data_IF_212005924117
#
_entry.id   IF_212005924117
#
_cell.length_a   1.000
_cell.length_b   1.000
_cell.length_c   1.000
_cell.angle_alpha   90.00
_cell.angle_beta   90.00
_cell.angle_gamma   90.00
#
_symmetry.space_group_name_H-M   'P 1'
#
loop_
_entity.id
_entity.type
_entity.pdbx_description
1 polymer ?
2 non-polymer ?
3 water ?
#
# COMPACT_ATOMS: atom_id res chain seq x y z
N UNK A 4 -9.62 2.40 9.89
CA UNK A 4 -8.48 1.90 10.68
C UNK A 4 -7.27 1.62 9.79
N UNK A 5 -6.36 2.57 9.71
CA UNK A 5 -5.25 2.41 8.79
C UNK A 5 -4.33 1.28 9.19
N UNK A 6 -3.95 1.22 10.46
CA UNK A 6 -3.01 0.21 10.94
C UNK A 6 -3.64 -1.17 10.76
N UNK A 7 -4.94 -1.24 10.96
CA UNK A 7 -5.70 -2.45 10.66
C UNK A 7 -5.61 -2.77 9.17
N UNK A 8 -5.71 -1.74 8.34
CA UNK A 8 -5.58 -1.93 6.90
C UNK A 8 -4.20 -2.48 6.52
N UNK A 9 -3.12 -2.08 7.21
CA UNK A 9 -1.82 -2.67 6.87
C UNK A 9 -1.76 -4.14 7.30
N UNK A 10 -2.31 -4.49 8.45
CA UNK A 10 -2.20 -5.85 8.96
C UNK A 10 -2.59 -6.88 7.90
N UNK A 11 -3.81 -6.74 7.39
CA UNK A 11 -4.41 -7.61 6.40
C UNK A 11 -3.69 -7.53 5.06
N UNK A 12 -3.21 -6.35 4.66
CA UNK A 12 -2.35 -6.28 3.48
C UNK A 12 -1.23 -7.31 3.58
N UNK A 13 -0.41 -7.23 4.63
CA UNK A 13 0.71 -8.15 4.80
C UNK A 13 0.25 -9.60 4.95
N UNK A 14 -0.83 -9.84 5.69
CA UNK A 14 -1.27 -11.22 5.85
C UNK A 14 -1.93 -11.78 4.60
N UNK A 15 -2.79 -11.00 3.94
CA UNK A 15 -3.44 -11.54 2.74
C UNK A 15 -2.41 -12.21 1.84
N UNK A 16 -1.21 -11.66 1.75
CA UNK A 16 -0.17 -12.16 0.87
C UNK A 16 0.35 -13.55 1.25
N UNK A 17 0.54 -13.77 2.54
CA UNK A 17 1.16 -15.00 3.04
C UNK A 17 0.10 -16.08 3.17
N UNK A 18 -1.15 -15.64 3.29
CA UNK A 18 -2.29 -16.54 3.27
C UNK A 18 -2.29 -17.31 1.96
N UNK A 19 -1.74 -16.68 0.93
CA UNK A 19 -1.64 -17.34 -0.37
C UNK A 19 -0.21 -17.71 -0.71
N UNK A 20 0.80 -16.95 -0.31
CA UNK A 20 2.15 -17.25 -0.78
C UNK A 20 2.69 -18.60 -0.32
N UNK A 21 2.25 -19.13 0.82
CA UNK A 21 2.81 -20.34 1.39
C UNK A 21 2.11 -21.61 0.95
N UNK A 22 1.81 -21.72 -0.34
CA UNK A 22 1.16 -22.93 -0.84
C UNK A 22 2.13 -23.78 -1.65
N UNK A 23 2.87 -23.15 -2.56
CA UNK A 23 3.69 -23.93 -3.48
C UNK A 23 5.06 -23.29 -3.70
N UNK A 24 6.07 -24.15 -3.68
CA UNK A 24 7.45 -23.73 -3.83
C UNK A 24 7.80 -22.58 -2.89
N UNK A 25 8.43 -21.54 -3.42
CA UNK A 25 8.83 -20.42 -2.56
C UNK A 25 7.66 -19.98 -1.69
N UNK A 26 7.90 -19.82 -0.38
CA UNK A 26 6.75 -19.57 0.48
C UNK A 26 6.55 -18.07 0.69
N UNK A 27 7.54 -17.33 0.21
CA UNK A 27 7.50 -15.87 0.31
C UNK A 27 7.39 -15.25 -1.08
N UNK A 28 6.85 -16.04 -2.01
CA UNK A 28 6.65 -15.58 -3.38
C UNK A 28 5.30 -16.07 -3.89
N UNK A 29 4.70 -15.32 -4.81
CA UNK A 29 3.43 -15.81 -5.35
C UNK A 29 3.73 -16.41 -6.72
N UNK A 30 3.29 -17.64 -6.98
CA UNK A 30 3.45 -18.11 -8.36
C UNK A 30 2.12 -17.89 -9.07
N UNK A 31 2.12 -17.89 -10.39
CA UNK A 31 0.89 -17.56 -11.11
C UNK A 31 -0.33 -18.18 -10.46
N UNK A 32 -0.18 -19.36 -9.85
CA UNK A 32 -1.39 -20.05 -9.40
C UNK A 32 -1.91 -19.56 -8.06
N UNK A 33 -1.02 -19.24 -7.12
CA UNK A 33 -1.44 -18.64 -5.85
C UNK A 33 -1.93 -17.21 -6.09
N UNK A 34 -1.24 -16.50 -6.98
CA UNK A 34 -1.71 -15.16 -7.33
C UNK A 34 -3.16 -15.22 -7.78
N UNK A 35 -3.45 -16.32 -8.48
CA UNK A 35 -4.74 -16.52 -9.11
C UNK A 35 -5.86 -16.46 -8.07
N UNK A 36 -5.72 -17.25 -7.01
CA UNK A 36 -6.72 -17.33 -5.95
C UNK A 36 -6.69 -16.06 -5.11
N UNK A 37 -5.49 -15.49 -4.92
CA UNK A 37 -5.43 -14.21 -4.23
C UNK A 37 -6.31 -13.21 -4.98
N UNK A 38 -5.95 -12.96 -6.23
CA UNK A 38 -6.61 -11.97 -7.08
C UNK A 38 -8.11 -12.24 -7.17
N UNK A 39 -8.46 -13.53 -7.18
CA UNK A 39 -9.86 -13.86 -7.43
C UNK A 39 -10.71 -13.74 -6.18
N UNK A 40 -10.18 -14.16 -5.03
CA UNK A 40 -11.00 -14.16 -3.82
C UNK A 40 -10.82 -12.89 -3.00
N UNK A 41 -9.79 -12.11 -3.30
CA UNK A 41 -9.41 -10.96 -2.51
C UNK A 41 -9.81 -9.63 -3.14
N UNK A 42 -9.49 -9.50 -4.42
CA UNK A 42 -9.68 -8.30 -5.22
C UNK A 42 -10.69 -8.49 -6.35
N UNK A 43 -11.77 -9.20 -6.05
CA UNK A 43 -12.76 -9.57 -7.06
C UNK A 43 -13.27 -8.40 -7.91
N UNK A 44 -13.33 -7.19 -7.38
CA UNK A 44 -13.85 -6.05 -8.13
C UNK A 44 -12.82 -5.47 -9.08
N UNK A 45 -11.62 -6.04 -9.09
CA UNK A 45 -10.61 -5.54 -10.01
C UNK A 45 -10.38 -6.47 -11.19
N UNK A 46 -10.94 -7.68 -11.16
CA UNK A 46 -10.66 -8.65 -12.22
C UNK A 46 -11.84 -8.95 -13.13
N UNK A 47 -12.84 -8.07 -13.21
CA UNK A 47 -13.97 -8.23 -14.09
C UNK A 47 -14.21 -9.65 -14.56
N UNK A 48 -13.93 -9.95 -15.83
CA UNK A 48 -14.13 -11.30 -16.36
C UNK A 48 -12.98 -11.74 -17.25
N UNK A 49 -12.06 -10.84 -17.58
CA UNK A 49 -10.88 -11.32 -18.30
C UNK A 49 -10.02 -12.15 -17.34
N UNK A 50 -10.44 -13.38 -17.05
CA UNK A 50 -9.69 -14.23 -16.13
C UNK A 50 -9.12 -15.47 -16.79
N UNK A 51 -9.12 -15.50 -18.12
CA UNK A 51 -8.53 -16.61 -18.86
C UNK A 51 -7.04 -16.73 -18.54
N UNK A 52 -6.28 -17.29 -19.48
CA UNK A 52 -4.83 -17.30 -19.31
C UNK A 52 -4.17 -16.48 -20.41
N UNK A 53 -4.09 -15.19 -20.15
CA UNK A 53 -3.54 -14.14 -21.00
C UNK A 53 -3.88 -12.81 -20.32
N UNK A 54 -5.00 -12.87 -19.61
CA UNK A 54 -5.38 -11.80 -18.68
C UNK A 54 -4.76 -12.15 -17.32
N UNK A 55 -4.46 -13.44 -17.14
CA UNK A 55 -3.76 -13.91 -15.96
C UNK A 55 -2.27 -14.03 -16.24
N UNK A 56 -1.90 -14.13 -17.51
CA UNK A 56 -0.45 -14.13 -17.77
C UNK A 56 0.04 -12.68 -17.77
N UNK A 57 -0.65 -11.88 -18.56
CA UNK A 57 -0.54 -10.44 -18.63
C UNK A 57 -0.10 -9.85 -17.29
N UNK A 58 -1.02 -9.96 -16.36
CA UNK A 58 -0.94 -9.59 -14.96
C UNK A 58 0.39 -10.05 -14.36
N UNK A 59 0.63 -11.35 -14.39
CA UNK A 59 1.90 -11.93 -13.95
C UNK A 59 3.06 -11.20 -14.62
N UNK A 60 2.95 -11.11 -15.95
CA UNK A 60 3.99 -10.30 -16.61
C UNK A 60 4.00 -8.92 -15.96
N UNK A 61 2.81 -8.35 -15.80
CA UNK A 61 2.63 -7.02 -15.22
C UNK A 61 3.31 -6.95 -13.85
N UNK A 62 2.84 -7.77 -12.93
CA UNK A 62 3.23 -7.86 -11.54
C UNK A 62 4.71 -8.14 -11.30
N UNK A 63 5.30 -9.01 -12.10
CA UNK A 63 6.63 -9.56 -11.89
C UNK A 63 7.73 -8.76 -12.59
N UNK A 64 8.06 -7.65 -11.97
CA UNK A 64 9.03 -6.62 -12.25
C UNK A 64 10.47 -7.11 -12.28
N UNK A 65 10.81 -8.23 -11.65
CA UNK A 65 12.18 -8.75 -11.79
C UNK A 65 12.20 -9.94 -12.76
N UNK A 66 11.02 -10.35 -13.18
CA UNK A 66 10.73 -11.40 -14.13
C UNK A 66 11.35 -12.74 -13.74
N UNK A 67 11.12 -13.19 -12.52
CA UNK A 67 11.50 -14.53 -12.09
C UNK A 67 10.26 -15.43 -12.05
N UNK A 68 9.22 -14.96 -12.74
CA UNK A 68 7.93 -15.63 -12.86
C UNK A 68 7.28 -15.89 -11.51
N UNK A 69 7.40 -14.92 -10.61
CA UNK A 69 6.84 -14.98 -9.27
C UNK A 69 6.71 -13.57 -8.70
N UNK A 70 5.65 -13.40 -7.94
CA UNK A 70 5.29 -12.18 -7.24
C UNK A 70 5.77 -12.23 -5.79
N UNK A 71 6.78 -11.43 -5.49
CA UNK A 71 7.30 -11.25 -4.14
C UNK A 71 6.58 -10.13 -3.40
N UNK A 72 6.88 -9.99 -2.11
CA UNK A 72 6.14 -9.07 -1.27
C UNK A 72 6.33 -7.62 -1.72
N UNK A 73 7.51 -7.26 -2.21
CA UNK A 73 7.67 -5.88 -2.69
C UNK A 73 6.93 -5.62 -4.00
N UNK A 74 6.92 -6.56 -4.94
CA UNK A 74 6.19 -6.38 -6.19
C UNK A 74 4.68 -6.38 -5.96
N UNK A 75 4.25 -7.08 -4.91
CA UNK A 75 2.86 -7.05 -4.48
C UNK A 75 2.49 -5.74 -3.80
N UNK A 76 3.42 -5.06 -3.12
CA UNK A 76 3.08 -3.74 -2.59
C UNK A 76 3.11 -2.68 -3.69
N UNK A 77 3.89 -2.88 -4.75
CA UNK A 77 3.85 -1.96 -5.87
C UNK A 77 2.48 -2.03 -6.56
N UNK A 78 2.04 -3.26 -6.79
CA UNK A 78 0.72 -3.52 -7.38
C UNK A 78 -0.38 -2.87 -6.55
N UNK A 79 -0.39 -3.14 -5.25
CA UNK A 79 -1.37 -2.57 -4.33
C UNK A 79 -1.36 -1.05 -4.34
N UNK A 80 -0.19 -0.42 -4.30
CA UNK A 80 -0.11 1.02 -4.51
C UNK A 80 -0.71 1.42 -5.85
N UNK A 81 -0.69 0.55 -6.87
CA UNK A 81 -1.29 0.90 -8.15
C UNK A 81 -2.82 0.88 -8.11
N UNK A 82 -3.38 -0.04 -7.34
CA UNK A 82 -4.81 -0.09 -7.11
C UNK A 82 -5.30 1.12 -6.32
N UNK A 83 -4.71 1.36 -5.15
CA UNK A 83 -5.10 2.54 -4.36
C UNK A 83 -5.04 3.83 -5.17
N UNK A 84 -3.94 4.07 -5.88
CA UNK A 84 -3.81 5.27 -6.69
C UNK A 84 -4.91 5.33 -7.74
N UNK A 85 -5.27 4.17 -8.29
CA UNK A 85 -6.35 4.17 -9.28
C UNK A 85 -7.63 4.64 -8.61
N UNK A 86 -7.94 4.00 -7.49
CA UNK A 86 -9.09 4.35 -6.67
C UNK A 86 -9.07 5.84 -6.33
N UNK A 87 -7.88 6.40 -6.12
CA UNK A 87 -7.71 7.79 -5.77
C UNK A 87 -8.00 8.75 -6.92
N UNK A 88 -7.38 8.50 -8.07
CA UNK A 88 -7.50 9.45 -9.18
C UNK A 88 -8.96 9.56 -9.59
N UNK A 89 -9.73 8.52 -9.30
CA UNK A 89 -11.17 8.48 -9.52
C UNK A 89 -11.92 8.89 -8.27
N UNK A 90 -12.37 10.14 -8.19
CA UNK A 90 -12.95 10.63 -6.93
C UNK A 90 -14.04 11.67 -7.13
N UNK B 4 -11.78 -8.22 2.57
CA UNK B 4 -10.96 -7.52 3.57
C UNK B 4 -9.85 -6.68 2.94
N UNK B 5 -9.28 -7.18 1.85
CA UNK B 5 -8.23 -6.46 1.12
C UNK B 5 -8.82 -5.26 0.40
N UNK B 6 -10.11 -5.31 0.06
CA UNK B 6 -10.72 -4.14 -0.58
C UNK B 6 -11.15 -3.08 0.42
N UNK B 7 -11.72 -3.43 1.56
CA UNK B 7 -12.05 -2.37 2.52
C UNK B 7 -10.77 -1.73 3.06
N UNK B 8 -9.70 -2.51 3.15
CA UNK B 8 -8.43 -1.94 3.59
C UNK B 8 -7.82 -1.01 2.55
N UNK B 9 -7.97 -1.32 1.26
CA UNK B 9 -7.36 -0.38 0.31
C UNK B 9 -8.15 0.92 0.28
N UNK B 10 -9.45 0.90 0.57
CA UNK B 10 -10.09 2.23 0.53
C UNK B 10 -10.01 2.87 1.92
N UNK B 11 -9.70 2.07 2.94
CA UNK B 11 -9.32 2.65 4.23
C UNK B 11 -8.01 3.42 4.04
N UNK B 12 -7.08 2.89 3.25
CA UNK B 12 -5.88 3.66 2.96
C UNK B 12 -6.14 4.90 2.10
N UNK B 13 -7.11 4.84 1.19
CA UNK B 13 -7.45 5.95 0.29
C UNK B 13 -8.20 7.05 1.02
N UNK B 14 -9.27 6.72 1.73
CA UNK B 14 -10.08 7.75 2.37
C UNK B 14 -9.34 8.41 3.52
N UNK B 15 -8.33 7.71 4.03
CA UNK B 15 -7.64 8.26 5.21
C UNK B 15 -6.78 9.43 4.77
N UNK B 16 -6.12 9.25 3.62
CA UNK B 16 -5.34 10.39 3.15
C UNK B 16 -6.27 11.61 3.15
N UNK B 17 -7.24 11.62 2.24
CA UNK B 17 -8.16 12.76 2.14
C UNK B 17 -8.69 13.17 3.50
N UNK B 18 -8.53 12.32 4.52
CA UNK B 18 -9.05 12.76 5.81
C UNK B 18 -8.31 13.98 6.34
N UNK B 19 -7.13 14.29 5.80
CA UNK B 19 -6.34 15.37 6.38
C UNK B 19 -5.74 16.33 5.36
N UNK B 20 -5.40 15.84 4.17
CA UNK B 20 -4.76 16.69 3.18
C UNK B 20 -5.67 17.83 2.72
N UNK B 21 -6.98 17.66 2.93
CA UNK B 21 -7.91 18.69 2.50
C UNK B 21 -8.25 19.68 3.60
N UNK B 22 -7.78 19.43 4.82
CA UNK B 22 -8.13 20.32 5.93
C UNK B 22 -7.67 21.74 5.65
N UNK B 23 -6.46 21.84 5.12
CA UNK B 23 -5.76 23.08 4.85
C UNK B 23 -5.10 23.12 3.48
N UNK B 24 -5.06 24.29 2.86
CA UNK B 24 -4.35 24.54 1.63
C UNK B 24 -4.65 23.56 0.51
N UNK B 25 -3.62 23.10 -0.20
CA UNK B 25 -3.84 22.11 -1.25
C UNK B 25 -4.63 20.94 -0.66
N UNK B 26 -5.83 20.70 -1.22
CA UNK B 26 -6.64 19.62 -0.68
C UNK B 26 -6.22 18.26 -1.26
N UNK B 27 -5.13 18.23 -2.01
CA UNK B 27 -4.66 16.95 -2.54
C UNK B 27 -3.33 16.53 -1.92
N UNK B 28 -2.87 17.26 -0.91
CA UNK B 28 -1.58 16.93 -0.30
C UNK B 28 -1.55 17.27 1.18
N UNK B 29 -0.69 16.57 1.91
CA UNK B 29 -0.54 16.76 3.35
C UNK B 29 0.65 17.69 3.61
N UNK B 30 0.40 18.73 4.40
CA UNK B 30 1.46 19.60 4.91
C UNK B 30 1.80 19.07 6.30
N UNK B 31 2.71 19.70 7.02
CA UNK B 31 3.22 19.15 8.28
C UNK B 31 2.12 18.96 9.30
N UNK B 32 1.41 20.04 9.62
CA UNK B 32 0.29 19.89 10.55
C UNK B 32 -0.58 18.70 10.17
N UNK B 33 -0.96 18.69 8.89
CA UNK B 33 -1.79 17.64 8.30
C UNK B 33 -1.13 16.28 8.43
N UNK B 34 0.16 16.19 8.13
CA UNK B 34 0.88 14.91 8.24
C UNK B 34 0.99 14.46 9.68
N UNK B 35 1.19 15.38 10.62
CA UNK B 35 1.27 14.98 12.02
C UNK B 35 -0.04 14.43 12.55
N UNK B 36 -1.14 15.10 12.22
CA UNK B 36 -2.46 14.62 12.59
C UNK B 36 -2.65 13.17 12.14
N UNK B 37 -2.46 12.90 10.86
CA UNK B 37 -2.68 11.57 10.28
C UNK B 37 -1.92 10.49 11.05
N UNK B 38 -0.62 10.70 11.23
CA UNK B 38 0.30 9.74 11.81
C UNK B 38 -0.01 9.44 13.28
N UNK B 39 -0.04 10.54 14.01
CA UNK B 39 -0.40 10.69 15.40
C UNK B 39 -1.74 10.05 15.71
N UNK B 40 -2.71 10.19 14.81
CA UNK B 40 -4.03 9.62 15.06
C UNK B 40 -4.19 8.24 14.43
N UNK B 41 -3.86 8.17 13.14
CA UNK B 41 -4.10 6.95 12.38
C UNK B 41 -2.93 5.98 12.42
N UNK B 42 -1.72 6.43 12.76
CA UNK B 42 -0.60 5.49 12.73
C UNK B 42 0.36 5.64 13.91
N UNK B 43 -0.15 5.50 15.12
CA UNK B 43 0.67 5.69 16.33
C UNK B 43 1.72 4.60 16.52
N UNK B 44 1.40 3.37 16.12
CA UNK B 44 2.26 2.21 16.27
C UNK B 44 3.65 2.42 15.69
N UNK B 45 3.61 2.55 14.36
CA UNK B 45 4.75 2.84 13.51
C UNK B 45 5.22 4.26 13.79
N UNK B 46 5.01 4.62 15.05
CA UNK B 46 5.27 5.95 15.56
C UNK B 46 6.34 5.92 16.64
N UNK B 47 6.27 4.88 17.47
CA UNK B 47 7.20 4.73 18.58
C UNK B 47 7.03 5.85 19.59
N UNK B 48 8.05 6.69 19.70
CA UNK B 48 8.02 7.79 20.65
C UNK B 48 8.49 9.10 20.02
N UNK B 49 9.20 9.01 18.90
CA UNK B 49 9.73 10.22 18.28
C UNK B 49 8.63 11.24 18.01
N UNK B 50 8.23 11.93 19.07
CA UNK B 50 7.16 12.91 19.09
C UNK B 50 7.66 14.34 19.26
N UNK B 51 8.87 14.62 18.79
CA UNK B 51 9.41 15.98 18.94
C UNK B 51 8.70 17.11 18.20
N UNK B 52 9.14 17.37 16.97
CA UNK B 52 8.56 18.43 16.15
C UNK B 52 9.83 18.26 15.32
N UNK B 53 10.88 17.75 15.95
CA UNK B 53 12.12 17.45 15.25
C UNK B 53 12.07 16.04 14.66
N UNK B 54 11.29 15.16 15.28
CA UNK B 54 11.13 13.81 14.73
C UNK B 54 10.27 13.85 13.47
N UNK B 55 9.16 14.58 13.55
CA UNK B 55 8.21 14.74 12.46
C UNK B 55 8.82 15.46 11.26
N UNK B 56 9.62 16.48 11.48
CA UNK B 56 10.24 17.27 10.41
C UNK B 56 11.19 16.46 9.54
N UNK B 57 11.82 15.39 10.03
CA UNK B 57 12.53 14.61 9.00
C UNK B 57 11.58 13.47 8.61
N UNK B 58 10.53 13.37 9.42
CA UNK B 58 9.41 12.46 9.21
C UNK B 58 8.59 12.91 8.00
N UNK B 59 8.62 14.21 7.76
CA UNK B 59 8.02 14.88 6.62
C UNK B 59 9.06 15.06 5.51
N UNK B 60 10.32 15.27 5.89
CA UNK B 60 11.32 15.49 4.86
C UNK B 60 11.64 14.18 4.17
N UNK B 61 11.51 13.05 4.88
CA UNK B 61 11.87 11.84 4.12
C UNK B 61 10.68 11.30 3.33
N UNK B 62 9.44 11.64 3.67
CA UNK B 62 8.36 11.08 2.83
C UNK B 62 8.28 11.85 1.52
N UNK B 63 8.73 13.09 1.60
CA UNK B 63 8.60 14.14 0.61
C UNK B 63 9.62 14.08 -0.52
N UNK B 64 9.70 12.94 -1.21
CA UNK B 64 10.70 12.70 -2.24
C UNK B 64 10.80 13.84 -3.23
N UNK B 65 9.71 14.53 -3.57
CA UNK B 65 9.91 15.59 -4.58
C UNK B 65 10.70 16.76 -4.01
N UNK B 66 10.48 17.10 -2.76
CA UNK B 66 11.21 18.22 -2.16
C UNK B 66 10.35 19.48 -2.27
N UNK B 67 9.06 19.25 -2.52
CA UNK B 67 8.14 20.38 -2.64
C UNK B 67 7.40 20.65 -1.33
N UNK B 68 7.98 20.26 -0.21
CA UNK B 68 7.56 20.50 1.15
C UNK B 68 6.19 19.96 1.52
N UNK B 69 5.62 19.07 0.72
CA UNK B 69 4.32 18.48 0.98
C UNK B 69 4.26 17.01 0.57
N UNK B 70 3.33 16.28 1.18
CA UNK B 70 3.23 14.87 0.81
C UNK B 70 1.99 14.62 -0.04
N UNK B 71 2.14 14.34 -1.33
CA UNK B 71 0.95 14.04 -2.14
C UNK B 71 0.53 12.58 -1.96
N UNK B 72 -0.57 12.15 -2.59
CA UNK B 72 -1.08 10.81 -2.34
C UNK B 72 -0.09 9.71 -2.71
N UNK B 73 0.62 9.93 -3.80
CA UNK B 73 1.62 9.01 -4.32
C UNK B 73 2.61 8.66 -3.21
N UNK B 74 3.15 9.74 -2.67
CA UNK B 74 4.17 9.79 -1.65
C UNK B 74 3.69 9.12 -0.37
N UNK B 75 2.48 9.43 0.07
CA UNK B 75 1.83 8.74 1.20
C UNK B 75 1.85 7.24 0.95
N UNK B 76 1.54 6.90 -0.31
CA UNK B 76 1.56 5.56 -0.86
C UNK B 76 2.90 4.86 -0.67
N UNK B 77 4.02 5.42 -1.11
CA UNK B 77 5.33 4.82 -0.93
C UNK B 77 5.66 4.67 0.55
N UNK B 78 5.20 5.62 1.36
CA UNK B 78 5.34 5.50 2.81
C UNK B 78 4.58 4.31 3.36
N UNK B 79 3.31 4.15 3.00
CA UNK B 79 2.52 3.05 3.53
C UNK B 79 3.15 1.70 3.17
N UNK B 80 3.78 1.67 2.00
CA UNK B 80 4.34 0.41 1.50
C UNK B 80 5.69 0.14 2.14
N UNK B 81 6.52 1.14 2.40
CA UNK B 81 7.72 0.90 3.21
C UNK B 81 7.37 0.34 4.57
N UNK B 82 6.30 0.91 5.14
CA UNK B 82 5.82 0.43 6.43
C UNK B 82 5.25 -0.99 6.33
N UNK B 83 4.68 -1.34 5.17
CA UNK B 83 4.24 -2.71 4.92
C UNK B 83 5.45 -3.64 4.80
N UNK B 84 6.44 -3.24 4.00
CA UNK B 84 7.63 -4.04 3.77
C UNK B 84 8.39 -4.24 5.09
N UNK B 85 8.45 -3.20 5.90
CA UNK B 85 9.12 -3.23 7.19
C UNK B 85 8.46 -4.23 8.13
N UNK B 86 7.15 -4.10 8.33
CA UNK B 86 6.46 -5.08 9.16
C UNK B 86 6.58 -6.48 8.57
N UNK B 87 6.14 -6.66 7.32
CA UNK B 87 6.27 -8.00 6.76
C UNK B 87 7.53 -8.66 7.35
N UNK B 88 8.67 -8.12 6.97
CA UNK B 88 10.01 -8.59 7.29
C UNK B 88 10.12 -8.98 8.76
N UNK B 89 9.29 -8.35 9.59
CA UNK B 89 9.24 -8.67 11.00
C UNK B 89 8.29 -9.85 11.26
N UNK B 90 7.06 -9.67 10.84
CA UNK B 90 5.91 -10.55 10.89
C UNK B 90 4.88 -10.07 11.92
X LIG C 1 9.24 -11.19 -9.01
X LIG D 1 4.56 -19.71 -3.17
X LIG E 1 -3.36 20.19 2.56
X LIG F 1 6.18 15.95 -2.13
#
# INVERSE_FOLDING_TARGET
MACPLEKALDVMVSTFHKYSGKEGDKFKLNKSELKELLTRELPSFLGKRTDEAAFQKLMSNLDSNRDNEVDFQEYCVFLSCIAMMCNEFFEGFPDKQPRKK
MACPLEKALDVMVSTFHKYSGKEGDKFKLNKSELKELLTRELPSFLGKRTDEAAFQKLMSNLDSNRDNEVDFQEYCVFLSCIAMMCNEFFEGFPDKQPRKK
CA CA
CA CA
CA CA
CA CA
#
